data_IF_705311540563
#
_entry.id   IF_705311540563
#
_cell.length_a   1.000
_cell.length_b   1.000
_cell.length_c   1.000
_cell.angle_alpha   90.00
_cell.angle_beta   90.00
_cell.angle_gamma   90.00
#
_symmetry.space_group_name_H-M   'P 1'
#
loop_
_entity.id
_entity.type
_entity.pdbx_description
1 polymer ?
#
# COMPACT_ATOMS: atom_id res chain seq x y z
N UNK A 1 4.51 -0.05 9.85
CA UNK A 1 5.10 1.01 9.23
C UNK A 1 6.01 0.54 8.68
N UNK A 2 6.67 0.32 7.54
CA UNK A 2 7.52 -0.07 7.08
C UNK A 2 8.80 0.66 6.44
N UNK A 3 8.38 1.83 5.84
CA UNK A 3 9.14 3.05 5.44
C UNK A 3 9.84 2.61 4.02
N UNK A 4 11.00 1.46 4.09
CA UNK A 4 11.38 0.60 3.25
C UNK A 4 11.16 -0.56 2.89
N UNK A 5 10.49 -0.90 1.66
CA UNK A 5 10.79 -2.35 1.80
C UNK A 5 12.37 -2.93 1.56
N UNK A 6 12.92 -3.56 2.66
CA UNK A 6 13.96 -4.08 2.72
C UNK A 6 14.57 -5.62 2.10
N UNK A 7 14.86 -5.82 1.21
CA UNK A 7 15.11 -7.37 1.19
C UNK A 7 14.50 -8.59 1.88
N UNK A 8 14.78 -8.22 3.22
CA UNK A 8 14.05 -9.65 3.96
C UNK A 8 12.72 -9.55 4.50
N UNK A 9 11.86 -7.76 3.88
CA UNK A 9 10.70 -7.87 4.04
C UNK A 9 10.47 -8.30 2.06
N UNK A 10 10.88 -8.22 1.50
CA UNK A 10 10.05 -8.59 0.01
C UNK A 10 10.64 -9.86 0.23
N UNK A 11 11.61 -10.77 0.66
CA UNK A 11 11.66 -11.74 0.62
C UNK A 11 10.06 -12.90 1.07
N UNK A 12 9.83 -12.14 2.29
CA UNK A 12 8.54 -12.72 2.63
C UNK A 12 7.44 -12.47 2.02
N UNK A 13 6.92 -10.73 1.86
CA UNK A 13 5.95 -10.85 0.68
C UNK A 13 6.17 -11.13 -0.25
N UNK A 14 7.04 -12.05 -1.19
CA UNK A 14 6.49 -12.71 -2.03
C UNK A 14 6.39 -14.44 -1.81
N UNK A 15 6.47 -14.79 -0.39
CA UNK A 15 5.68 -15.75 -0.21
C UNK A 15 4.49 -15.97 0.36
N UNK A 16 3.68 -14.67 0.81
CA UNK A 16 2.41 -14.50 1.31
C UNK A 16 1.32 -14.99 0.33
N UNK A 17 0.13 -15.51 0.40
CA UNK A 17 -1.27 -15.38 0.14
C UNK A 17 -1.85 -14.62 0.57
N UNK A 18 -1.84 -13.94 1.72
CA UNK A 18 -2.63 -12.52 1.95
C UNK A 18 -1.69 -11.76 2.64
N UNK A 19 -2.02 -10.54 2.21
CA UNK A 19 -0.87 -9.06 2.67
C UNK A 19 -1.51 -8.34 3.38
N UNK A 20 -0.78 -7.49 3.94
CA UNK A 20 -1.67 -6.72 4.74
C UNK A 20 0.20 -5.63 4.76
N UNK A 21 -0.17 -4.55 3.67
CA UNK A 21 1.06 -4.10 3.51
C UNK A 21 0.53 -2.57 3.64
N UNK A 22 1.64 -1.12 4.25
CA UNK A 22 1.37 0.13 4.10
C UNK A 22 1.46 0.57 3.16
N UNK A 23 0.56 2.05 2.91
CA UNK A 23 0.05 2.55 1.69
C UNK A 23 -0.29 4.17 2.53
N UNK A 24 0.84 4.43 3.41
CA UNK A 24 0.62 5.50 4.04
C UNK A 24 0.31 7.27 3.75
N UNK A 25 1.00 7.28 2.61
CA UNK A 25 0.36 9.17 1.71
C UNK A 25 0.55 8.93 0.16
N UNK A 26 -0.30 10.07 0.11
CA UNK A 26 0.01 10.02 -1.44
C UNK A 26 1.14 11.29 -2.01
N UNK A 27 1.83 11.16 -2.35
CA UNK A 27 3.05 11.94 -2.92
C UNK A 27 2.29 13.39 -3.15
N UNK A 28 1.14 13.62 -3.60
CA UNK A 28 1.18 14.90 -4.15
C UNK A 28 0.44 15.43 -2.75
N UNK A 29 -0.74 14.82 -2.06
CA UNK A 29 -1.42 15.20 -1.26
C UNK A 29 -0.30 15.54 0.24
N UNK A 30 0.97 14.81 0.26
CA UNK A 30 1.79 14.84 1.28
C UNK A 30 2.17 16.46 0.56
N UNK A 31 3.07 16.30 -0.56
CA UNK A 31 3.71 18.01 -0.80
C UNK A 31 3.08 18.70 -0.63
N UNK A 32 1.57 19.06 -0.96
CA UNK A 32 0.85 20.16 -0.71
C UNK A 32 -0.23 20.07 0.98
N UNK A 33 0.13 18.85 1.35
CA UNK A 33 -0.32 19.13 2.52
C UNK A 33 0.16 20.46 3.88
N UNK A 34 -0.44 20.52 4.84
CA UNK A 34 -0.81 21.15 5.90
C UNK A 34 0.56 21.45 6.95
N UNK A 35 1.32 19.81 6.63
CA UNK A 35 2.08 19.91 7.39
C UNK A 35 3.54 20.66 7.17
N UNK A 36 4.28 21.17 8.15
CA UNK A 36 5.73 21.64 8.42
C UNK A 36 6.68 20.67 7.08
N UNK A 37 7.33 20.90 6.88
CA UNK A 37 8.54 20.81 5.92
C UNK A 37 9.35 19.86 6.63
N UNK A 38 9.75 19.97 8.10
CA UNK A 38 10.39 18.50 8.58
C UNK A 38 9.85 17.32 8.64
N UNK A 39 8.21 17.48 8.45
CA UNK A 39 7.73 16.45 9.26
C UNK A 39 6.93 15.67 7.49
N UNK A 40 6.94 16.38 6.53
CA UNK A 40 7.10 15.85 5.40
C UNK A 40 8.21 15.27 4.85
N UNK A 41 9.77 15.82 5.25
CA UNK A 41 11.03 14.88 4.78
C UNK A 41 10.76 13.83 6.25
N UNK A 42 10.38 13.60 6.80
CA UNK A 42 10.98 12.62 8.01
C UNK A 42 9.28 11.62 7.35
N UNK A 43 8.14 11.83 6.97
CA UNK A 43 7.27 10.97 6.55
C UNK A 43 7.58 9.80 5.47
N UNK A 44 8.49 11.10 4.28
CA UNK A 44 8.69 10.57 2.84
C UNK A 44 10.23 9.84 3.08
N UNK A 45 11.06 9.74 4.51
CA UNK A 45 12.35 9.06 4.34
C UNK A 45 12.05 7.51 4.71
N UNK A 46 13.12 6.77 4.61
CA UNK A 46 13.49 5.62 4.62
C UNK A 46 13.11 4.70 5.60
N UNK A 47 13.11 5.84 6.50
CA UNK A 47 12.28 5.34 7.82
C UNK A 47 11.71 5.93 8.62
N UNK A 48 10.87 6.55 7.41
CA UNK A 48 9.30 7.08 7.58
C UNK A 48 8.19 6.06 7.16
N UNK A 49 7.32 6.43 6.39
CA UNK A 49 6.59 5.68 5.63
C UNK A 49 6.41 5.27 4.69
N UNK A 50 6.04 3.83 3.84
CA UNK A 50 5.62 3.91 2.54
C UNK A 50 4.60 5.02 1.88
N UNK A 51 4.89 5.55 0.70
CA UNK A 51 4.07 6.11 -0.32
C UNK A 51 2.81 5.06 -0.96
N UNK A 52 2.00 5.28 -1.49
CA UNK A 52 1.09 4.72 -1.93
C UNK A 52 1.86 4.10 -3.56
N UNK A 53 2.65 5.00 -4.48
CA UNK A 53 3.35 4.38 -5.09
C UNK A 53 4.48 3.45 -5.18
N UNK A 54 4.90 3.87 -3.94
CA UNK A 54 6.16 2.71 -3.95
C UNK A 54 5.94 1.67 -3.55
N UNK A 55 4.36 1.20 -2.78
CA UNK A 55 3.78 -0.13 -2.62
C UNK A 55 3.49 -0.38 -3.73
N UNK A 56 2.83 -0.01 -4.32
CA UNK A 56 2.68 -0.07 -6.08
C UNK A 56 3.45 -0.52 -7.30
N UNK A 57 4.16 -0.17 -6.95
CA UNK A 57 5.48 -0.10 -7.68
C UNK A 57 5.80 -1.76 -7.42
N UNK A 58 6.43 -1.73 -6.17
CA UNK A 58 6.85 -3.06 -5.21
C UNK A 58 5.79 -3.88 -5.53
N UNK A 59 4.46 -3.58 -5.71
CA UNK A 59 3.47 -4.77 -5.65
C UNK A 59 3.10 -5.60 -7.28
N UNK A 60 3.34 -4.41 -8.25
CA UNK A 60 3.19 -4.82 -9.57
C UNK A 60 4.61 -5.67 -10.01
N UNK A 61 5.65 -5.39 -9.41
CA UNK A 61 6.87 -6.12 -10.08
C UNK A 61 7.22 -7.16 -9.45
N UNK A 62 6.79 -7.54 -7.55
CA UNK A 62 7.01 -8.57 -7.35
C UNK A 62 5.41 -9.61 -6.56
N UNK A 63 4.43 -9.32 -7.12
CA UNK A 63 3.41 -10.35 -7.15
C UNK A 63 3.55 -11.02 -7.64
N UNK A 64 2.77 -12.51 -6.93
CA UNK A 64 3.04 -14.09 -7.03
C UNK A 64 1.55 -14.67 -7.48
N UNK A 65 1.71 -15.42 -8.21
CA UNK A 65 -0.02 -15.94 -8.61
C UNK A 65 -0.65 -16.41 -7.57
N UNK A 66 0.24 -16.89 -6.39
CA UNK A 66 -0.74 -17.42 -5.35
C UNK A 66 -0.83 -16.14 -4.29
N UNK A 67 -0.94 -14.91 -4.70
CA UNK A 67 -1.42 -13.63 -3.73
C UNK A 67 -2.63 -13.65 -4.26
N UNK A 68 -3.66 -14.18 -2.48
CA UNK A 68 -4.80 -13.91 -3.15
C UNK A 68 -5.57 -12.50 -2.64
N UNK A 69 -5.11 -11.86 -2.05
CA UNK A 69 -5.36 -11.05 -1.09
C UNK A 69 -4.60 -9.87 -0.93
N UNK A 70 -4.57 -8.59 -1.11
CA UNK A 70 -3.91 -7.25 -0.01
C UNK A 70 -4.99 -5.94 0.44
N UNK A 71 -4.61 -5.91 1.48
CA UNK A 71 -5.24 -4.75 2.24
C UNK A 71 -4.13 -4.03 2.43
N UNK A 72 -4.21 -2.38 1.82
CA UNK A 72 -3.91 -1.62 2.44
C UNK A 72 -4.04 -0.65 3.30
N UNK A 73 -3.12 -0.33 4.27
CA UNK A 73 -3.32 0.10 5.42
C UNK A 73 -2.22 1.05 6.15
N UNK A 74 -2.44 1.40 7.51
CA UNK A 74 -1.40 2.37 7.55
C UNK A 74 -1.67 4.25 6.82
N UNK A 75 -3.04 3.96 6.45
CA UNK A 75 -3.44 5.04 5.57
C UNK A 75 -2.91 6.73 6.49
N UNK A 76 -2.66 7.52 5.96
CA UNK A 76 -2.71 8.73 6.58
C UNK A 76 -3.75 10.12 6.35
N UNK A 77 -3.71 10.50 7.52
CA UNK A 77 -5.62 11.32 7.46
C UNK A 77 -5.59 12.02 7.34
N UNK A 78 -4.33 12.93 6.34
CA UNK A 78 -4.40 14.05 6.28
C UNK A 78 -3.55 14.42 5.15
N UNK A 79 -2.82 13.12 4.37
CA UNK A 79 -2.21 13.10 3.09
C UNK A 79 -2.50 11.78 2.77
N UNK A 80 -3.88 11.19 2.65
CA UNK A 80 -4.25 10.25 1.96
C UNK A 80 -5.62 10.14 2.01
N UNK A 81 -6.39 9.39 0.72
CA UNK A 81 -7.55 8.66 1.26
C UNK A 81 -7.81 7.40 0.61
N UNK A 82 -8.35 6.64 1.03
CA UNK A 82 -8.79 4.96 1.02
C UNK A 82 -8.77 4.90 -0.56
N UNK A 83 -9.59 5.27 -0.97
CA UNK A 83 -9.62 5.66 -2.60
C UNK A 83 -8.65 5.57 -3.89
N UNK A 84 -7.76 6.76 -3.12
CA UNK A 84 -6.50 6.98 -3.86
C UNK A 84 -5.20 6.13 -3.81
N UNK A 85 -5.54 5.12 -2.71
CA UNK A 85 -4.75 4.65 -2.35
C UNK A 85 -4.85 3.04 -3.11
N UNK A 86 -6.59 2.59 -3.08
CA UNK A 86 -6.76 1.32 -4.00
C UNK A 86 -6.24 2.09 -5.30
N UNK A 87 -6.63 3.18 -6.19
CA UNK A 87 -6.76 3.61 -7.31
C UNK A 87 -4.92 3.48 -7.96
N UNK A 88 -4.41 4.28 -7.28
CA UNK A 88 -2.98 3.91 -7.68
C UNK A 88 -2.39 2.45 -7.34
N UNK A 89 -2.48 1.51 -6.57
CA UNK A 89 -1.93 0.24 -6.58
C UNK A 89 -2.89 -0.61 -8.00
N UNK A 90 -3.80 -0.35 -8.15
CA UNK A 90 -5.42 -0.87 -8.93
C UNK A 90 -4.64 -0.76 -10.29
N UNK A 91 -4.46 0.80 -10.51
CA UNK A 91 -3.63 0.89 -11.50
C UNK A 91 -2.45 0.52 -12.27
N UNK A 92 -1.42 0.61 -11.33
CA UNK A 92 -0.24 -0.01 -11.39
C UNK A 92 -0.26 -1.45 -11.44
N UNK A 93 -1.08 -2.33 -10.72
CA UNK A 93 -1.39 -3.59 -11.15
C UNK A 93 -1.69 -3.95 -12.54
N UNK A 94 -2.50 -2.97 -13.07
CA UNK A 94 -3.32 -3.67 -14.26
C UNK A 94 -2.25 -3.36 -15.14
N UNK A 95 -1.63 -1.96 -14.72
CA UNK A 95 -0.06 -1.54 -16.07
C UNK A 95 0.46 -2.93 -16.27
N UNK A 96 0.65 -4.01 -15.73
CA UNK A 96 1.38 -5.54 -15.52
C UNK A 96 0.36 -6.66 -16.09
N UNK A 97 -0.33 -6.14 -16.62
CA UNK A 97 -1.83 -6.90 -16.94
C UNK A 97 -2.48 -7.74 -15.68
N UNK A 98 -2.22 -7.39 -14.58
CA UNK A 98 -3.09 -8.27 -13.57
C UNK A 98 -4.00 -7.20 -13.25
N UNK A 99 -5.32 -8.38 -12.96
CA UNK A 99 -7.12 -7.65 -12.81
C UNK A 99 -6.89 -7.77 -11.45
N UNK A 100 -7.18 -6.73 -10.53
CA UNK A 100 -7.78 -6.31 -9.42
C UNK A 100 -9.33 -7.23 -9.88
N UNK A 101 -9.99 -8.17 -8.69
CA UNK A 101 -10.93 -8.61 -8.89
C UNK A 101 -10.89 -10.16 -9.22
N UNK A 102 -9.94 -10.41 -10.22
CA UNK A 102 -10.06 -11.51 -11.01
C UNK A 102 -8.96 -12.17 -10.20
N UNK A 103 -7.50 -11.85 -10.58
CA UNK A 103 -6.37 -12.51 -10.51
C UNK A 103 -5.59 -12.13 -8.87
N UNK A 104 -6.25 -10.88 -8.37
CA UNK A 104 -5.79 -10.70 -6.85
C UNK A 104 -7.22 -9.45 -6.35
N UNK A 105 -7.69 -9.68 -5.19
CA UNK A 105 -8.13 -8.88 -4.20
C UNK A 105 -7.67 -7.42 -3.87
N UNK A 106 -7.96 -6.58 -3.96
CA UNK A 106 -7.29 -5.47 -2.88
C UNK A 106 -8.33 -4.43 -2.58
N UNK A 107 -7.95 -4.37 -1.12
CA UNK A 107 -8.64 -3.26 -0.96
C UNK A 107 -8.49 -2.46 0.23
N UNK A 108 -8.62 -1.19 0.41
CA UNK A 108 -7.88 -0.05 1.22
C UNK A 108 -8.71 0.02 2.35
N UNK A 109 -8.12 -0.52 3.77
CA UNK A 109 -9.00 -0.39 5.19
C UNK A 109 -9.09 1.23 5.61
N UNK A 110 -10.34 1.04 6.26
CA UNK A 110 -10.46 2.68 7.24
C UNK A 110 -10.03 2.68 8.12
N UNK A 111 -9.12 3.90 8.57
CA UNK A 111 -8.13 4.25 9.74
C UNK A 111 -8.98 4.15 10.91
N UNK A 112 -10.16 4.22 11.48
CA UNK A 112 -10.52 4.60 12.71
C UNK A 112 -12.38 3.24 12.26
N UNK A 113 -11.80 2.54 11.97
CA UNK A 113 -13.39 1.23 11.83
C UNK A 113 -12.44 0.21 11.08
N UNK A 114 -12.99 -0.91 12.50
CA UNK A 114 -12.76 -2.84 12.17
C UNK A 114 -13.15 -2.91 10.64
N UNK A 115 -12.32 -3.77 10.64
CA UNK A 115 -12.11 -4.19 8.70
C UNK A 115 -13.53 -5.34 9.18
N UNK A 116 -14.07 -6.10 7.97
CA UNK A 116 -14.49 -7.38 8.61
C UNK A 116 -14.01 -8.71 8.69
N UNK A 117 -14.59 -9.23 8.93
CA UNK A 117 -14.03 -10.59 9.18
C UNK A 117 -13.93 -11.45 8.05
N UNK A 118 -12.95 -12.02 8.24
CA UNK A 118 -12.10 -12.79 6.90
C UNK A 118 -12.15 -13.87 7.65
N UNK A 119 -12.56 -14.98 6.81
CA UNK A 119 -12.08 -16.27 6.82
C UNK A 119 -11.51 -17.00 5.68
N UNK A 120 -10.51 -17.62 6.01
CA UNK A 120 -9.70 -17.94 4.70
C UNK A 120 -9.82 -19.70 5.37
N UNK A 121 -10.01 -20.34 3.87
CA UNK A 121 -9.76 -22.10 4.04
C UNK A 121 -8.28 -22.21 3.88
#
# INVERSE_FOLDING_TARGET
DLGEITPTAARYICKAHYLIIEANYDEEMLRMGPYPTYLKERISSKTGHMSNIDTANFLAENIMEHLRYIWLCHLSKDNNHPELAYKTVEWKLKSKGIIVGKDVQLLALKRNTPSELYEFE
#
